data_IF_178663922418
#
_entry.id   IF_178663922418
#
_cell.length_a   1.000
_cell.length_b   1.000
_cell.length_c   1.000
_cell.angle_alpha   90.00
_cell.angle_beta   90.00
_cell.angle_gamma   90.00
#
_symmetry.space_group_name_H-M   'P 1'
#
loop_
_entity.id
_entity.type
_entity.pdbx_description
1 polymer ?
#
# COMPACT_ATOMS: atom_id res chain seq x y z
N UNK A 1 -31.14 33.47 -13.14
CA UNK A 1 -29.97 33.24 -13.57
C UNK A 1 -28.97 32.21 -12.62
N UNK A 2 -28.65 31.52 -12.99
CA UNK A 2 -27.92 29.81 -12.97
C UNK A 2 -26.63 30.33 -12.35
N UNK A 3 -25.72 29.97 -11.85
CA UNK A 3 -24.53 30.41 -10.78
C UNK A 3 -23.75 29.26 -11.45
N UNK A 4 -23.28 29.20 -12.71
CA UNK A 4 -22.38 28.09 -13.17
C UNK A 4 -21.15 28.13 -11.78
N UNK A 5 -20.96 27.26 -10.92
CA UNK A 5 -19.80 26.89 -10.24
C UNK A 5 -18.46 25.89 -11.17
N UNK A 6 -17.54 27.29 -11.25
CA UNK A 6 -16.34 26.26 -11.76
C UNK A 6 -15.94 25.33 -10.88
N UNK A 7 -15.36 24.04 -10.92
CA UNK A 7 -14.23 23.20 -10.05
C UNK A 7 -13.27 23.31 -10.99
N UNK A 8 -12.46 23.69 -10.52
CA UNK A 8 -11.43 23.96 -11.15
C UNK A 8 -10.27 22.88 -10.54
N UNK A 9 -10.37 21.52 -11.15
CA UNK A 9 -9.27 20.79 -10.52
C UNK A 9 -7.76 21.36 -11.03
N UNK A 10 -7.30 21.75 -10.37
CA UNK A 10 -5.41 22.12 -10.43
C UNK A 10 -4.84 20.73 -10.36
N UNK A 11 -5.29 20.08 -11.49
CA UNK A 11 -4.40 18.81 -11.21
C UNK A 11 -3.23 19.27 -12.24
N UNK A 12 -2.63 19.63 -11.10
CA UNK A 12 -0.77 20.17 -11.62
C UNK A 12 -0.09 19.45 -10.32
N UNK A 13 -0.09 17.86 -10.09
CA UNK A 13 1.79 17.49 -10.11
C UNK A 13 1.87 16.97 -11.64
N UNK A 14 2.96 18.23 -12.01
CA UNK A 14 4.33 17.55 -12.90
C UNK A 14 5.06 17.10 -12.33
N UNK A 15 5.02 15.38 -12.02
CA UNK A 15 6.39 15.02 -11.95
C UNK A 15 6.83 14.46 -13.39
N UNK A 16 7.42 15.58 -13.71
CA UNK A 16 8.83 15.22 -14.76
C UNK A 16 8.95 13.80 -13.87
N UNK A 17 8.90 12.63 -14.75
CA UNK A 17 10.06 11.37 -14.76
C UNK A 17 11.30 12.20 -14.75
N UNK A 18 12.06 13.10 -13.49
CA UNK A 18 12.55 12.19 -13.77
C UNK A 18 13.25 11.38 -12.52
N UNK A 19 14.09 10.67 -13.57
CA UNK A 19 14.66 9.05 -12.96
C UNK A 19 15.58 9.17 -11.29
N UNK A 20 15.00 9.79 -10.43
CA UNK A 20 15.15 10.26 -9.22
C UNK A 20 15.53 8.89 -8.69
N UNK A 21 16.81 8.92 -8.51
CA UNK A 21 17.19 7.25 -7.94
C UNK A 21 16.26 6.87 -6.79
N UNK A 22 15.15 5.72 -7.57
CA UNK A 22 14.68 5.25 -6.32
C UNK A 22 15.50 4.59 -5.33
N UNK A 23 15.12 5.45 -4.13
CA UNK A 23 16.23 5.57 -2.62
C UNK A 23 15.21 4.96 -1.64
N UNK A 24 14.97 3.63 -1.57
CA UNK A 24 15.07 2.77 -0.42
C UNK A 24 15.92 3.06 0.94
N UNK A 25 15.30 3.53 1.54
CA UNK A 25 15.86 4.19 2.95
C UNK A 25 15.92 3.33 3.58
N UNK A 26 17.20 2.92 4.60
CA UNK A 26 16.96 1.96 5.58
C UNK A 26 16.78 2.68 6.97
N UNK A 27 15.98 2.04 7.47
CA UNK A 27 15.18 2.91 8.70
C UNK A 27 15.79 1.31 9.98
N UNK A 28 16.26 2.28 10.97
CA UNK A 28 15.92 1.98 12.29
C UNK A 28 14.73 1.43 12.84
N UNK A 29 13.54 1.61 12.99
CA UNK A 29 12.30 1.29 13.10
C UNK A 29 11.07 1.97 11.93
N UNK A 30 10.11 1.50 12.02
CA UNK A 30 9.30 1.80 11.09
C UNK A 30 8.50 3.70 12.05
N UNK A 31 8.16 4.60 11.17
CA UNK A 31 7.64 5.94 11.85
C UNK A 31 6.04 5.58 12.84
N UNK A 32 6.16 6.17 13.30
CA UNK A 32 4.50 6.31 13.84
C UNK A 32 4.24 7.48 13.16
N UNK A 33 2.93 6.70 12.60
CA UNK A 33 2.23 8.19 11.91
C UNK A 33 0.68 7.63 11.74
N UNK A 34 -0.20 9.00 11.89
CA UNK A 34 -1.02 9.09 12.36
C UNK A 34 -2.08 8.58 11.50
N UNK A 35 -3.08 7.23 11.99
CA UNK A 35 -4.57 7.00 10.70
C UNK A 35 -5.27 8.57 10.68
N UNK A 36 -5.69 8.65 9.51
CA UNK A 36 -7.02 9.05 9.13
C UNK A 36 -8.19 8.74 10.51
N UNK A 37 -8.39 10.29 10.92
CA UNK A 37 -9.29 10.32 11.99
C UNK A 37 -10.80 10.13 11.17
N UNK A 38 -11.70 8.84 12.01
CA UNK A 38 -13.02 8.50 11.36
C UNK A 38 -12.88 7.44 10.20
N UNK A 39 -11.26 7.04 10.27
CA UNK A 39 -10.94 5.93 8.97
C UNK A 39 -12.28 4.31 9.34
N UNK A 40 -12.88 4.63 8.16
CA UNK A 40 -13.52 3.18 8.13
C UNK A 40 -13.23 2.21 7.47
N UNK A 41 -13.08 1.42 8.37
CA UNK A 41 -11.76 0.18 8.12
C UNK A 41 -12.90 -0.83 7.09
N UNK A 42 -13.95 -0.77 7.44
CA UNK A 42 -15.08 -2.09 6.75
C UNK A 42 -14.74 -1.73 5.18
N UNK A 43 -15.18 0.06 5.32
CA UNK A 43 -15.78 0.22 3.84
C UNK A 43 -14.31 0.35 2.79
N UNK A 44 -13.12 0.63 3.74
CA UNK A 44 -11.89 1.16 2.38
C UNK A 44 -10.94 -0.45 2.20
N UNK A 45 -11.34 -1.24 3.46
CA UNK A 45 -11.16 -3.18 2.47
C UNK A 45 -12.08 -3.67 1.84
N UNK A 46 -13.09 -3.30 1.39
CA UNK A 46 -13.88 -4.25 0.62
C UNK A 46 -13.48 -4.10 -1.04
N UNK A 47 -12.37 -3.59 -1.38
CA UNK A 47 -11.93 -3.74 -2.82
C UNK A 47 -11.18 -3.40 -3.51
N UNK A 48 -10.53 -2.93 -4.55
CA UNK A 48 -9.12 -2.89 -5.01
C UNK A 48 -8.71 -1.57 -5.25
N UNK A 49 -7.84 -1.27 -5.03
CA UNK A 49 -6.92 -0.42 -5.06
C UNK A 49 -5.36 -0.49 -6.19
N UNK A 50 -5.37 0.94 -7.00
CA UNK A 50 -4.41 1.01 -7.75
C UNK A 50 -3.28 1.93 -7.32
N UNK A 51 -1.95 1.68 -7.13
CA UNK A 51 -0.96 2.43 -6.91
C UNK A 51 -0.67 3.01 -8.54
N UNK A 52 -1.11 4.63 -7.96
CA UNK A 52 -0.66 5.54 -9.23
C UNK A 52 0.74 6.26 -8.43
N UNK A 53 1.24 6.72 -7.67
CA UNK A 53 2.03 7.12 -7.58
C UNK A 53 2.94 6.78 -6.32
N UNK A 54 4.37 6.64 -6.32
CA UNK A 54 4.86 6.34 -5.08
C UNK A 54 6.08 7.01 -5.25
N UNK A 55 6.70 7.67 -4.21
CA UNK A 55 7.91 8.74 -3.63
C UNK A 55 9.15 7.82 -3.47
N UNK A 56 8.90 6.28 -2.81
CA UNK A 56 9.81 5.27 -3.29
C UNK A 56 9.70 4.12 -3.42
N UNK A 57 10.32 3.03 -3.84
CA UNK A 57 9.78 1.40 -3.98
C UNK A 57 10.50 1.09 -5.59
N UNK A 58 10.49 0.20 -5.76
CA UNK A 58 10.86 -0.54 -7.40
C UNK A 58 9.78 0.16 -8.06
N UNK A 59 10.45 0.26 -9.85
CA UNK A 59 9.08 0.37 -10.74
C UNK A 59 7.96 -0.21 -11.28
N UNK A 60 8.59 -1.95 -10.33
CA UNK A 60 7.51 -2.59 -9.99
C UNK A 60 6.34 -2.43 -9.19
N UNK A 61 6.24 -1.43 -7.72
CA UNK A 61 5.55 -1.00 -6.82
C UNK A 61 4.93 0.09 -7.71
N UNK A 62 5.03 0.54 -8.60
CA UNK A 62 4.01 1.49 -9.80
C UNK A 62 2.79 0.42 -10.43
N UNK A 63 1.61 0.68 -10.78
CA UNK A 63 0.69 -0.52 -11.58
C UNK A 63 0.28 -1.71 -10.97
N UNK A 64 0.55 -1.84 -9.70
CA UNK A 64 -0.22 -2.65 -8.46
C UNK A 64 -1.09 -2.62 -8.48
N UNK A 65 -2.08 -3.61 -8.62
CA UNK A 65 -3.34 -3.58 -8.05
C UNK A 65 -3.70 -4.90 -7.14
N UNK A 66 -3.83 -4.35 -6.10
CA UNK A 66 -4.00 -4.28 -4.66
C UNK A 66 -5.69 -4.60 -4.26
N UNK A 67 -6.21 -6.06 -4.23
CA UNK A 67 -7.25 -7.02 -4.08
C UNK A 67 -7.36 -6.74 -2.48
N UNK A 68 -8.27 -6.09 -1.57
CA UNK A 68 -8.12 -5.99 -0.39
C UNK A 68 -9.53 -7.04 0.38
N UNK A 69 -9.87 -7.22 1.52
CA UNK A 69 -10.86 -8.08 2.14
C UNK A 69 -10.71 -7.89 3.71
N UNK A 70 -12.01 -8.49 4.11
CA UNK A 70 -11.94 -8.96 5.36
C UNK A 70 -12.61 -10.01 5.24
N UNK A 71 -11.34 -10.83 6.48
CA UNK A 71 -12.07 -12.65 6.10
C UNK A 71 -12.99 -12.44 7.24
N UNK A 72 -13.34 -13.66 7.49
CA UNK A 72 -14.46 -14.30 8.72
C UNK A 72 -14.28 -13.92 10.27
N UNK A 73 -12.91 -13.72 10.62
CA UNK A 73 -12.33 -13.12 11.75
C UNK A 73 -12.47 -11.83 12.16
N UNK A 74 -12.53 -10.96 10.62
CA UNK A 74 -12.32 -9.82 10.68
C UNK A 74 -11.09 -9.46 10.08
N UNK A 75 -9.93 -9.76 10.37
CA UNK A 75 -8.94 -9.65 9.59
C UNK A 75 -8.53 -9.09 8.54
N UNK A 76 -7.73 -8.30 8.09
CA UNK A 76 -7.22 -8.00 6.63
C UNK A 76 -6.78 -8.70 5.88
N UNK A 77 -7.12 -8.91 4.75
CA UNK A 77 -6.20 -10.03 3.87
C UNK A 77 -6.37 -9.16 2.34
N UNK A 78 -4.71 -8.84 1.73
CA UNK A 78 -4.24 -8.47 0.91
C UNK A 78 -3.51 -8.68 -0.27
N UNK A 79 -3.88 -8.83 -1.31
CA UNK A 79 -3.58 -9.93 -2.40
C UNK A 79 -2.69 -9.19 -3.37
N UNK A 80 -1.95 -9.48 -4.01
CA UNK A 80 -1.48 -8.59 -5.46
C UNK A 80 -0.69 -9.20 -5.51
N UNK A 81 -0.34 -9.15 -7.03
CA UNK A 81 0.62 -9.85 -8.55
C UNK A 81 1.42 -8.37 -9.55
N UNK A 82 2.62 -8.74 -9.38
CA UNK A 82 3.50 -8.43 -10.53
C UNK A 82 4.23 -9.51 -11.18
N UNK A 83 5.07 -9.05 -12.51
CA UNK A 83 5.55 -9.88 -13.63
C UNK A 83 7.35 -9.42 -13.55
N UNK A 84 7.94 -10.45 -13.07
CA UNK A 84 9.43 -9.80 -12.66
C UNK A 84 10.27 -10.67 -13.74
N UNK A 85 10.79 -10.41 -14.65
CA UNK A 85 11.95 -11.35 -15.78
C UNK A 85 10.90 -12.69 -16.26
N UNK A 86 9.82 -12.03 -16.94
CA UNK A 86 8.93 -12.91 -17.12
C UNK A 86 7.99 -14.42 -16.17
N UNK A 87 8.12 -14.18 -15.14
CA UNK A 87 7.88 -14.66 -14.18
C UNK A 87 6.77 -14.51 -13.29
N UNK A 88 5.57 -14.37 -13.40
CA UNK A 88 4.58 -14.01 -12.21
C UNK A 88 5.05 -14.40 -10.63
N UNK A 89 4.98 -13.44 -10.00
CA UNK A 89 4.95 -13.02 -8.48
C UNK A 89 3.99 -12.74 -7.99
N UNK A 90 2.85 -14.09 -7.30
CA UNK A 90 1.70 -13.71 -6.21
C UNK A 90 1.82 -13.55 -4.88
N UNK A 91 1.49 -12.23 -4.58
CA UNK A 91 1.57 -11.84 -2.87
C UNK A 91 0.45 -11.88 -2.48
N UNK A 92 0.45 -12.75 -1.32
CA UNK A 92 -0.97 -13.05 -0.36
C UNK A 92 -0.70 -11.99 1.14
N UNK A 93 -1.19 -11.51 2.06
CA UNK A 93 -0.85 -10.76 2.82
C UNK A 93 -1.70 -11.44 3.76
N UNK A 94 -2.20 -11.28 5.25
CA UNK A 94 -2.66 -11.76 5.76
C UNK A 94 -2.60 -10.81 7.63
N UNK A 95 -3.30 -9.96 8.00
CA UNK A 95 -3.03 -9.21 9.09
C UNK A 95 -2.64 -9.89 9.86
N UNK A 96 -1.43 -10.05 10.69
CA UNK A 96 -0.86 -10.52 12.28
C UNK A 96 -1.99 -10.66 13.29
N UNK A 97 -2.19 -9.49 13.55
CA UNK A 97 -3.62 -9.25 15.09
C UNK A 97 -4.69 -8.33 14.47
N UNK A 98 -6.12 -8.88 14.28
CA UNK A 98 -6.95 -7.85 14.15
C UNK A 98 -6.63 -6.62 15.51
N UNK A 99 -6.73 -6.18 15.04
CA UNK A 99 -6.63 -4.25 15.73
C UNK A 99 -7.59 -3.41 14.76
N UNK A 100 -8.24 -2.63 15.73
CA UNK A 100 -8.68 -1.72 14.88
C UNK A 100 -7.96 -0.37 14.63
N UNK A 101 -7.29 -0.27 14.68
CA UNK A 101 -6.44 0.82 14.49
C UNK A 101 -5.16 0.34 14.57
N UNK A 102 -4.23 1.41 13.18
CA UNK A 102 -3.10 1.45 12.49
C UNK A 102 -1.89 1.42 13.31
N UNK A 103 -0.84 0.51 13.58
CA UNK A 103 -0.72 0.31 11.67
C UNK A 103 -0.77 -0.73 11.53
N UNK A 104 -1.77 -1.36 10.31
CA UNK A 104 -2.32 -2.67 9.91
C UNK A 104 -0.93 -3.49 9.99
N UNK A 105 -0.38 -4.58 10.92
CA UNK A 105 0.76 -5.53 10.77
C UNK A 105 0.62 -6.32 10.15
N UNK A 106 1.14 -6.67 8.65
CA UNK A 106 0.39 -8.15 7.59
C UNK A 106 1.72 -8.49 7.78
N UNK A 107 1.15 -10.06 7.88
CA UNK A 107 2.52 -11.09 7.05
C UNK A 107 2.15 -11.42 5.98
N UNK A 108 3.48 -11.25 4.68
CA UNK A 108 3.30 -11.61 3.41
C UNK A 108 3.39 -12.89 3.32
N UNK A 109 3.42 -13.82 2.36
CA UNK A 109 3.83 -14.75 1.55
C UNK A 109 4.10 -14.19 0.25
N UNK A 110 5.18 -14.83 -0.55
CA UNK A 110 5.43 -14.25 -1.72
C UNK A 110 5.53 -15.64 -2.55
N UNK A 111 5.14 -15.85 -3.84
CA UNK A 111 4.84 -17.28 -4.29
C UNK A 111 5.33 -16.68 -5.47
N UNK A 112 6.22 -18.00 -6.47
CA UNK A 112 6.53 -17.59 -7.39
C UNK A 112 6.12 -18.92 -8.69
N UNK A 113 5.19 -18.98 -9.26
CA UNK A 113 4.30 -19.92 -9.77
C UNK A 113 3.86 -20.61 -8.47
N UNK A 114 4.21 -22.28 -8.16
CA UNK A 114 3.50 -22.66 -6.86
C UNK A 114 4.46 -22.98 -5.88
N UNK A 115 5.77 -22.37 -5.99
CA UNK A 115 6.74 -21.90 -4.98
C UNK A 115 6.32 -21.10 -4.22
N UNK A 116 7.27 -21.22 -2.65
CA UNK A 116 7.31 -19.92 -1.85
C UNK A 116 8.17 -19.44 -1.57
N UNK A 117 8.85 -18.40 -1.87
CA UNK A 117 10.11 -17.70 -2.17
C UNK A 117 10.84 -17.04 -1.00
N UNK A 118 9.82 -16.33 -0.19
CA UNK A 118 10.40 -15.95 0.70
C UNK A 118 8.92 -14.92 1.59
N UNK A 119 8.97 -14.74 3.13
CA UNK A 119 7.85 -14.25 3.94
C UNK A 119 8.48 -12.87 4.33
N UNK A 120 7.68 -12.09 4.42
CA UNK A 120 8.20 -10.65 5.00
C UNK A 120 6.72 -10.02 6.22
N UNK A 121 7.69 -9.11 6.80
CA UNK A 121 6.46 -8.39 7.74
C UNK A 121 6.27 -7.02 6.87
N UNK A 122 4.52 -6.11 6.98
CA UNK A 122 5.15 -5.04 6.66
C UNK A 122 3.58 -4.67 7.20
N UNK A 123 4.10 -3.07 7.22
CA UNK A 123 3.44 -2.00 8.48
C UNK A 123 2.17 -1.38 7.52
N UNK A 124 1.34 -0.84 7.33
CA UNK A 124 0.38 0.06 6.58
C UNK A 124 -0.82 1.02 7.81
N UNK A 125 -0.70 2.29 7.06
CA UNK A 125 -1.48 3.29 8.08
C UNK A 125 -1.97 3.88 6.90
N UNK A 126 -3.52 4.13 6.88
CA UNK A 126 -3.98 4.78 6.00
C UNK A 126 -3.79 5.91 6.57
N UNK A 127 -3.17 7.23 5.42
CA UNK A 127 -2.91 8.82 6.45
C UNK A 127 -4.08 9.32 5.86
N UNK A 128 -4.56 9.62 4.36
CA UNK A 128 -5.78 10.04 4.15
C UNK A 128 -6.53 9.05 2.89
N UNK A 129 -7.66 9.29 2.81
CA UNK A 129 -8.87 8.65 2.18
C UNK A 129 -10.13 9.37 1.79
N UNK A 130 -10.77 9.50 0.68
CA UNK A 130 -12.31 9.89 0.52
C UNK A 130 -13.02 8.87 0.27
N UNK A 131 -12.64 7.97 0.44
CA UNK A 131 -12.89 6.12 -0.41
C UNK A 131 -13.00 5.88 -1.80
N UNK A 132 -12.06 6.86 -2.91
CA UNK A 132 -11.57 6.60 -3.92
C UNK A 132 -10.50 6.78 -4.22
N UNK A 133 -9.72 7.69 -3.76
CA UNK A 133 -8.73 7.72 -3.59
C UNK A 133 -7.74 7.36 -2.13
N UNK A 134 -6.39 7.27 -2.07
CA UNK A 134 -6.15 7.35 -0.94
C UNK A 134 -4.42 7.33 -0.96
N UNK A 135 -4.30 8.05 0.46
CA UNK A 135 -2.42 8.35 1.09
C UNK A 135 -2.41 7.20 2.01
N UNK A 136 -1.52 6.07 2.13
CA UNK A 136 -0.66 4.73 2.66
C UNK A 136 0.63 5.42 2.92
N UNK A 137 0.82 5.29 3.75
CA UNK A 137 2.53 4.84 4.86
C UNK A 137 2.50 3.37 4.52
N UNK A 138 3.90 2.80 3.61
CA UNK A 138 4.31 1.75 4.03
C UNK A 138 5.44 1.75 4.67
N UNK A 139 5.56 0.46 5.63
CA UNK A 139 7.13 0.32 6.41
C UNK A 139 7.06 -1.12 6.03
N UNK A 140 8.21 -1.37 5.19
CA UNK A 140 8.74 -2.91 4.81
C UNK A 140 9.55 -3.58 5.88
N UNK A 141 9.61 -4.43 6.71
CA UNK A 141 10.62 -5.54 7.26
C UNK A 141 10.98 -6.91 7.14
N UNK A 142 12.30 -6.71 6.25
CA UNK A 142 13.22 -7.52 5.96
C UNK A 142 13.96 -8.28 7.01
N UNK A 143 13.82 -9.30 7.65
CA UNK A 143 15.12 -9.75 8.52
C UNK A 143 15.22 -8.71 9.96
N UNK A 144 16.26 -8.28 10.00
CA UNK A 144 15.91 -7.05 10.98
C UNK A 144 16.10 -5.75 10.69
N UNK A 145 15.82 -5.51 8.94
CA UNK A 145 16.18 -4.26 8.65
C UNK A 145 14.60 -3.51 8.68
N UNK A 146 14.42 -2.20 8.64
CA UNK A 146 13.26 -1.83 7.95
C UNK A 146 13.47 -0.65 6.64
N UNK A 147 12.40 -0.78 5.56
CA UNK A 147 13.08 -0.08 4.42
C UNK A 147 11.54 0.66 4.31
N UNK A 148 11.52 1.95 4.59
CA UNK A 148 9.96 2.89 4.40
C UNK A 148 9.97 3.65 2.63
N UNK A 149 8.63 3.13 2.47
CA UNK A 149 7.94 3.39 1.56
C UNK A 149 7.51 4.67 2.04
N UNK A 150 7.69 6.03 1.25
CA UNK A 150 6.40 7.39 1.25
C UNK A 150 6.68 8.71 0.78
#
# INVERSE_FOLDING_TARGET
MEKFGAVIFLGLVMSTIAEGTQSNYSLSECKSVQEKSGFNRQQFFSGDWFVTHAKAGTATTLCRKYTTSLNSEGKLEVQYGYTQKMKTIKVSCTEKNKIDQAPFILNCIVKKGEDTEYQYEVQKTILETDGNSALLYRCLQVGTQYIGDN
#
